data_IF_965644055692
#
_entry.id   IF_965644055692
#
_cell.length_a   1.000
_cell.length_b   1.000
_cell.length_c   1.000
_cell.angle_alpha   90.00
_cell.angle_beta   90.00
_cell.angle_gamma   90.00
#
_symmetry.space_group_name_H-M   'P 1'
#
loop_
_entity.id
_entity.type
_entity.pdbx_description
1 polymer ?
#
# COMPACT_ATOMS: atom_id res chain seq x y z
N UNK A 1 -26.43 -12.83 -10.07
CA UNK A 1 -25.53 -12.19 -11.04
C UNK A 1 -24.46 -12.01 -9.93
N UNK A 2 -22.81 -12.37 -10.63
CA UNK A 2 -21.62 -12.10 -9.45
C UNK A 2 -21.44 -10.47 -9.44
N UNK A 3 -21.15 -10.22 -8.65
CA UNK A 3 -20.98 -8.52 -8.94
C UNK A 3 -19.31 -8.73 -8.58
N UNK A 4 -18.98 -8.61 -9.84
CA UNK A 4 -17.41 -8.46 -10.32
C UNK A 4 -16.88 -6.90 -9.93
N UNK A 5 -17.20 -6.65 -8.81
CA UNK A 5 -16.57 -5.14 -8.16
C UNK A 5 -14.65 -5.61 -8.60
N UNK A 6 -14.17 -4.14 -8.67
CA UNK A 6 -12.86 -4.25 -8.54
C UNK A 6 -12.51 -3.64 -7.33
N UNK A 7 -13.96 -2.93 -6.50
CA UNK A 7 -13.24 -2.46 -5.44
C UNK A 7 -13.61 -3.46 -4.67
N UNK A 8 -12.57 -3.68 -4.18
CA UNK A 8 -12.40 -4.75 -3.10
C UNK A 8 -11.82 -4.19 -1.41
N UNK A 9 -10.57 -3.00 -1.65
CA UNK A 9 -10.52 -2.32 -0.46
C UNK A 9 -11.01 -1.61 0.24
N UNK A 10 -11.73 -1.26 1.26
CA UNK A 10 -12.30 -0.58 1.72
C UNK A 10 -11.23 0.62 2.55
N UNK A 11 -10.23 0.36 3.51
CA UNK A 11 -9.23 1.57 4.22
C UNK A 11 -8.14 0.08 4.06
N UNK A 12 -7.00 0.70 4.42
CA UNK A 12 -5.49 0.52 4.56
C UNK A 12 -5.16 1.37 6.08
N UNK A 13 -4.73 0.60 7.18
CA UNK A 13 -4.46 1.00 8.52
C UNK A 13 -2.83 0.67 8.90
N UNK A 14 -2.36 1.55 9.28
CA UNK A 14 -1.62 0.63 10.61
C UNK A 14 -1.76 1.42 11.83
N UNK A 15 -1.60 0.45 12.82
CA UNK A 15 -1.72 1.17 14.27
C UNK A 15 -1.04 0.43 14.98
N UNK A 16 -0.94 1.32 16.11
CA UNK A 16 0.45 0.59 17.18
C UNK A 16 -0.08 -0.17 17.82
N UNK A 17 0.73 -0.80 19.34
CA UNK A 17 0.34 -1.17 20.09
C UNK A 17 -0.92 -0.99 21.21
N UNK A 18 -1.12 0.39 21.48
CA UNK A 18 -1.81 0.90 22.04
C UNK A 18 -3.31 1.38 21.46
N UNK A 19 -3.59 1.42 19.96
CA UNK A 19 -4.39 1.18 19.23
C UNK A 19 -4.32 3.17 18.45
N UNK A 20 -3.41 3.52 18.14
CA UNK A 20 -3.50 4.88 17.96
C UNK A 20 -3.17 4.62 16.09
N UNK A 21 -3.16 5.67 15.91
CA UNK A 21 -3.22 5.89 14.37
C UNK A 21 -2.02 5.96 13.81
N UNK A 22 -1.44 5.14 13.38
CA UNK A 22 0.40 5.27 12.55
C UNK A 22 0.40 6.18 11.36
N UNK A 23 -0.43 4.72 9.90
CA UNK A 23 -1.07 5.79 8.96
C UNK A 23 -2.35 5.11 8.90
N UNK A 24 -3.06 6.03 8.11
CA UNK A 24 -4.36 4.98 7.74
C UNK A 24 -5.03 5.72 6.17
N UNK A 25 -5.39 5.41 5.48
CA UNK A 25 -6.15 5.96 4.09
C UNK A 25 -7.31 5.29 4.46
N UNK A 26 -8.21 5.31 3.74
CA UNK A 26 -10.19 5.49 3.63
C UNK A 26 -9.74 5.53 1.75
N UNK A 27 -10.60 4.88 1.56
CA UNK A 27 -10.52 4.16 -0.33
C UNK A 27 -11.59 5.05 -0.59
N UNK A 28 -12.64 5.90 -1.37
CA UNK A 28 -13.34 6.14 -1.63
C UNK A 28 -13.50 5.59 -3.86
N UNK A 29 -14.25 4.53 -3.78
CA UNK A 29 -14.69 4.86 -5.59
C UNK A 29 -14.66 6.16 -5.99
N UNK A 30 -14.58 6.41 -7.38
CA UNK A 30 -14.01 7.40 -7.71
C UNK A 30 -15.95 8.07 -8.91
N UNK A 31 -16.24 6.91 -8.90
CA UNK A 31 -17.14 6.35 -10.26
C UNK A 31 -18.83 5.59 -9.29
N UNK A 32 -18.23 5.99 -7.87
CA UNK A 32 -19.94 5.31 -7.22
C UNK A 32 -20.74 6.59 -7.07
N UNK A 33 -21.79 7.27 -7.49
CA UNK A 33 -22.25 8.06 -7.67
C UNK A 33 -23.06 8.34 -6.36
N UNK A 34 -22.41 9.24 -6.25
CA UNK A 34 -23.15 9.92 -4.21
C UNK A 34 -25.04 10.04 -4.67
N UNK A 35 -26.03 9.65 -3.82
CA UNK A 35 -26.93 9.63 -4.26
C UNK A 35 -27.07 10.94 -3.13
N UNK A 36 -27.64 12.19 -3.72
CA UNK A 36 -27.79 13.39 -3.13
C UNK A 36 -29.18 13.16 -2.54
N UNK A 37 -29.26 12.02 -1.45
CA UNK A 37 -30.69 11.83 -0.67
C UNK A 37 -29.82 11.91 0.95
N UNK A 38 -30.16 12.82 1.53
CA UNK A 38 -30.22 12.92 3.31
C UNK A 38 -30.85 11.77 3.99
N UNK A 39 -30.78 10.45 3.80
CA UNK A 39 -30.93 8.90 4.33
C UNK A 39 -30.03 8.46 4.67
N UNK A 40 -30.08 8.66 6.35
CA UNK A 40 -29.05 8.08 7.15
C UNK A 40 -28.70 6.49 6.74
N UNK A 41 -27.25 6.64 6.57
CA UNK A 41 -26.92 5.31 5.44
C UNK A 41 -26.35 4.12 6.56
N UNK A 42 -27.26 3.03 7.30
CA UNK A 42 -27.12 2.28 7.07
C UNK A 42 -26.03 1.20 6.74
N UNK A 43 -24.83 1.39 8.02
CA UNK A 43 -23.97 0.21 7.35
C UNK A 43 -23.78 -0.90 7.02
N UNK A 44 -23.92 -0.19 5.63
CA UNK A 44 -24.03 -1.31 4.40
C UNK A 44 -23.58 -0.54 3.02
N UNK A 45 -24.20 0.19 2.85
CA UNK A 45 -23.85 1.29 1.38
C UNK A 45 -24.10 2.40 1.17
N UNK A 46 -23.49 2.96 1.40
CA UNK A 46 -23.07 4.42 1.73
C UNK A 46 -22.44 5.11 0.40
N UNK A 47 -22.71 6.40 0.36
CA UNK A 47 -21.49 6.93 -0.58
C UNK A 47 -20.12 6.74 -0.13
N UNK A 48 -19.86 6.26 -0.73
CA UNK A 48 -18.91 5.11 -0.59
C UNK A 48 -18.35 3.56 -0.97
N UNK A 49 -19.09 2.87 -1.58
CA UNK A 49 -19.25 2.05 -2.10
C UNK A 49 -20.05 0.57 -0.72
N UNK A 50 -19.84 -0.36 -1.23
CA UNK A 50 -20.43 -1.50 -0.06
C UNK A 50 -19.27 -1.76 1.01
N UNK A 51 -20.05 -1.56 2.31
CA UNK A 51 -19.45 -1.04 3.62
C UNK A 51 -18.77 0.09 3.91
N UNK A 52 -19.17 1.24 2.90
CA UNK A 52 -18.35 2.33 3.56
C UNK A 52 -19.65 3.62 3.95
N UNK A 53 -20.65 3.26 4.61
CA UNK A 53 -21.17 4.37 5.24
C UNK A 53 -20.86 5.16 6.01
N UNK A 54 -20.43 6.51 6.06
CA UNK A 54 -20.61 7.45 7.05
C UNK A 54 -18.73 7.25 7.48
N UNK A 55 -17.45 6.65 6.87
CA UNK A 55 -16.45 7.10 7.47
C UNK A 55 -15.34 8.11 6.58
N UNK A 56 -16.64 9.10 5.84
CA UNK A 56 -15.53 10.74 5.90
C UNK A 56 -15.38 11.70 7.03
N UNK A 57 -16.08 11.41 7.83
CA UNK A 57 -15.91 11.84 9.00
C UNK A 57 -14.50 11.75 10.01
N UNK A 58 -13.42 12.39 10.49
CA UNK A 58 -12.37 12.31 11.18
C UNK A 58 -13.23 11.35 12.74
N UNK A 59 -14.29 12.06 13.38
CA UNK A 59 -14.64 10.91 14.52
C UNK A 59 -15.36 10.00 14.12
N UNK A 60 -15.89 9.59 13.25
CA UNK A 60 -16.56 8.48 12.33
C UNK A 60 -15.29 7.37 12.42
N UNK A 61 -14.22 7.94 11.68
CA UNK A 61 -12.92 6.98 11.41
C UNK A 61 -12.24 6.62 12.75
N UNK A 62 -12.08 7.95 13.75
CA UNK A 62 -11.81 7.51 15.33
C UNK A 62 -12.73 6.28 15.89
N UNK A 63 -13.51 6.51 16.05
CA UNK A 63 -14.89 5.40 16.48
C UNK A 63 -14.69 3.81 16.08
N UNK A 64 -14.42 3.98 14.28
CA UNK A 64 -14.03 2.82 13.56
C UNK A 64 -12.59 2.24 14.17
N UNK A 65 -11.70 2.81 14.03
CA UNK A 65 -10.53 2.43 14.25
C UNK A 65 -10.55 1.95 16.00
N UNK A 66 -11.06 2.65 16.95
CA UNK A 66 -11.53 1.87 18.14
C UNK A 66 -12.17 0.27 18.24
N UNK A 67 -13.23 0.30 17.35
CA UNK A 67 -13.92 -0.54 16.87
C UNK A 67 -12.75 -2.06 16.48
N UNK A 68 -12.37 -1.45 15.24
CA UNK A 68 -11.04 -2.31 14.65
C UNK A 68 -10.05 -2.93 15.96
N UNK A 69 -9.74 -2.47 16.45
CA UNK A 69 -8.89 -2.15 17.41
C UNK A 69 -9.30 -3.34 19.08
N UNK A 70 -10.24 -3.16 19.59
CA UNK A 70 -11.10 -3.80 20.29
C UNK A 70 -11.34 -5.62 19.40
N UNK A 71 -12.13 -5.19 18.20
CA UNK A 71 -12.09 -6.37 17.59
C UNK A 71 -10.87 -7.12 17.33
N UNK A 72 -9.53 -6.78 17.36
CA UNK A 72 -8.44 -7.70 17.34
C UNK A 72 -7.73 -8.09 18.37
N UNK A 73 -7.65 -6.93 19.46
CA UNK A 73 -7.19 -7.60 20.30
C UNK A 73 -8.12 -8.92 21.60
N UNK A 74 -9.24 -8.36 21.38
CA UNK A 74 -10.65 -9.68 21.55
C UNK A 74 -10.30 -11.02 20.63
N UNK A 75 -10.02 -10.79 19.60
CA UNK A 75 -10.03 -12.07 18.32
C UNK A 75 -8.86 -12.99 18.33
N UNK A 76 -8.55 -13.99 18.35
CA UNK A 76 -7.53 -14.40 17.60
C UNK A 76 -7.05 -14.73 16.59
N UNK A 77 -6.10 -15.03 16.13
CA UNK A 77 -5.86 -15.38 14.14
C UNK A 77 -6.05 -13.68 13.97
N UNK A 78 -5.44 -13.89 12.37
CA UNK A 78 -5.11 -12.78 11.10
C UNK A 78 -6.73 -12.51 10.70
N UNK A 79 -7.89 -12.74 10.74
CA UNK A 79 -9.20 -12.63 10.37
C UNK A 79 -9.99 -12.25 11.07
N UNK A 80 -10.82 -11.04 10.91
CA UNK A 80 -12.12 -11.15 11.95
C UNK A 80 -12.96 -10.13 10.99
N UNK A 81 -14.21 -10.73 11.29
CA UNK A 81 -14.85 -9.98 10.50
C UNK A 81 -15.63 -9.26 11.74
N UNK A 82 -16.20 -8.27 11.17
CA UNK A 82 -16.64 -6.79 11.69
C UNK A 82 -17.83 -6.12 10.81
N UNK A 83 -19.19 -6.47 10.86
CA UNK A 83 -20.11 -6.47 10.01
C UNK A 83 -20.20 -5.32 9.71
N UNK A 84 -20.18 -4.25 9.05
CA UNK A 84 -20.62 -4.90 7.57
C UNK A 84 -18.91 -5.27 6.78
N UNK A 85 -17.59 -4.88 7.86
CA UNK A 85 -16.53 -5.30 7.39
C UNK A 85 -15.91 -6.57 7.48
N UNK A 86 -15.03 -7.02 6.59
CA UNK A 86 -14.09 -8.31 7.14
C UNK A 86 -12.82 -7.19 7.17
N UNK A 87 -11.99 -7.63 8.47
CA UNK A 87 -10.58 -6.83 8.71
C UNK A 87 -9.42 -8.14 8.71
N UNK A 88 -8.65 -7.71 8.07
CA UNK A 88 -7.11 -8.67 8.04
C UNK A 88 -5.93 -7.91 8.71
N UNK A 89 -5.12 -8.45 9.27
CA UNK A 89 -4.42 -8.00 10.21
C UNK A 89 -2.55 -8.86 10.33
N UNK A 90 -1.87 -8.29 10.36
CA UNK A 90 -0.61 -8.58 10.40
C UNK A 90 0.48 -7.81 11.64
N UNK A 91 0.57 -8.66 12.65
CA UNK A 91 1.13 -7.60 13.69
C UNK A 91 2.75 -7.80 13.34
N UNK A 92 3.48 -7.01 13.55
CA UNK A 92 4.90 -7.05 13.79
C UNK A 92 5.11 -5.96 14.70
N UNK A 93 6.57 -6.70 16.01
CA UNK A 93 6.82 -5.47 16.78
C UNK A 93 5.80 -4.75 17.48
N UNK A 94 5.66 -3.85 17.58
CA UNK A 94 4.85 -2.84 17.73
C UNK A 94 3.72 -1.73 16.95
N UNK A 95 3.52 -2.53 15.58
CA UNK A 95 3.07 -1.91 14.79
C UNK A 95 1.70 -3.34 14.59
N UNK A 96 0.62 -2.67 14.06
CA UNK A 96 -0.35 -3.93 13.26
C UNK A 96 -0.50 -3.11 11.94
N UNK A 97 -0.66 -4.05 10.76
CA UNK A 97 -1.08 -3.80 9.74
C UNK A 97 -2.30 -4.38 9.53
N UNK A 98 -3.24 -3.32 9.03
CA UNK A 98 -4.93 -3.88 8.38
C UNK A 98 -5.24 -3.71 7.51
N UNK A 99 -5.58 -4.44 6.88
CA UNK A 99 -6.36 -3.72 5.82
C UNK A 99 -7.71 -4.30 5.53
N UNK A 100 -8.49 -3.70 5.21
CA UNK A 100 -10.21 -3.76 5.59
C UNK A 100 -11.11 -3.84 4.12
N UNK A 101 -11.93 -5.10 4.23
CA UNK A 101 -13.03 -5.00 2.97
C UNK A 101 -13.56 -5.33 3.63
N UNK A 102 -15.09 -5.27 1.95
CA UNK A 102 -16.84 -5.39 2.63
C UNK A 102 -16.91 -6.86 2.60
N UNK A 103 -17.24 -7.39 3.74
CA UNK A 103 -17.62 -8.85 4.40
C UNK A 103 -17.97 -9.68 3.68
N UNK A 104 -19.53 -9.24 2.43
CA UNK A 104 -20.36 -9.70 1.57
C UNK A 104 -19.48 -10.51 0.10
N UNK A 105 -18.60 -9.33 0.07
CA UNK A 105 -18.22 -9.87 -1.59
C UNK A 105 -16.35 -9.80 -1.60
N UNK A 106 -16.13 -9.56 -0.65
CA UNK A 106 -14.20 -10.10 -0.35
C UNK A 106 -14.17 -11.32 -0.90
N UNK A 107 -13.20 -11.45 -1.51
CA UNK A 107 -11.72 -12.57 -1.11
C UNK A 107 -10.92 -12.34 -0.45
N UNK A 108 -11.34 -13.00 0.78
CA UNK A 108 -10.16 -13.19 2.37
C UNK A 108 -8.61 -13.25 1.68
N UNK A 109 -8.37 -14.24 0.87
CA UNK A 109 -7.30 -15.18 0.21
C UNK A 109 -6.51 -13.49 -0.68
N UNK A 110 -7.20 -12.75 -1.18
CA UNK A 110 -6.34 -11.58 -2.11
C UNK A 110 -6.34 -10.35 -1.40
N UNK A 111 -6.92 -10.20 -0.07
CA UNK A 111 -6.45 -9.16 0.51
C UNK A 111 -5.77 -9.74 1.83
N UNK A 112 -5.53 -11.15 1.72
CA UNK A 112 -4.11 -11.74 2.58
C UNK A 112 -2.76 -11.39 2.03
N UNK A 113 -2.92 -11.07 0.40
CA UNK A 113 -1.78 -11.46 -0.08
C UNK A 113 -1.88 -10.14 -0.13
N UNK A 114 -2.55 -9.34 -0.46
CA UNK A 114 -2.15 -7.79 -0.52
C UNK A 114 -1.67 -6.79 0.53
N UNK A 115 -2.22 -7.55 2.07
CA UNK A 115 -1.58 -6.97 3.20
C UNK A 115 0.15 -7.12 3.30
N UNK A 116 -0.10 -8.90 3.20
CA UNK A 116 1.23 -9.59 3.04
C UNK A 116 2.37 -8.67 2.17
N UNK A 117 2.03 -8.58 1.12
CA UNK A 117 2.32 -7.65 -0.15
C UNK A 117 2.98 -6.52 0.54
N UNK A 118 2.28 -5.31 0.91
CA UNK A 118 2.20 -4.10 1.43
C UNK A 118 3.41 -4.41 2.54
N UNK A 119 3.14 -5.56 3.91
CA UNK A 119 4.15 -5.06 4.90
C UNK A 119 5.61 -5.44 4.40
N UNK A 120 5.45 -6.77 3.59
CA UNK A 120 7.01 -7.07 2.83
C UNK A 120 7.69 -6.07 2.15
N UNK A 121 6.97 -5.24 1.40
CA UNK A 121 7.17 -4.21 0.87
C UNK A 121 8.30 -3.32 1.72
N UNK A 122 7.41 -2.91 2.61
CA UNK A 122 7.64 -1.59 3.64
C UNK A 122 9.18 -2.54 4.46
N UNK A 123 9.05 -4.21 4.98
CA UNK A 123 10.10 -4.20 5.31
C UNK A 123 11.68 -4.40 4.75
N UNK A 124 11.34 -4.30 3.22
CA UNK A 124 12.30 -4.06 2.31
C UNK A 124 12.88 -2.55 1.98
N UNK A 125 12.16 -2.24 2.34
CA UNK A 125 12.06 -0.61 2.01
C UNK A 125 13.02 -0.29 3.45
N UNK A 126 12.57 -0.72 4.57
CA UNK A 126 12.97 -0.43 6.11
C UNK A 126 14.33 -1.56 6.30
N UNK A 127 14.53 -2.00 5.16
CA UNK A 127 15.65 -3.27 5.26
C UNK A 127 16.02 -4.22 6.69
N UNK A 128 14.24 -4.54 6.65
CA UNK A 128 14.37 -5.47 7.64
C UNK A 128 13.96 -5.12 9.29
N UNK A 129 13.62 -3.63 9.82
CA UNK A 129 13.54 -2.83 10.76
C UNK A 129 12.10 -2.14 10.99
N UNK A 130 10.86 -2.85 10.83
CA UNK A 130 9.55 -2.65 10.94
C UNK A 130 9.64 -2.48 12.44
N UNK A 131 9.76 -1.33 12.84
CA UNK A 131 9.42 -0.82 14.05
C UNK A 131 8.60 0.55 14.50
N UNK A 132 7.91 1.23 14.64
CA UNK A 132 7.08 2.56 15.12
C UNK A 132 7.97 3.37 14.87
N UNK A 133 9.32 3.39 15.43
CA UNK A 133 10.33 4.29 15.36
C UNK A 133 10.20 4.50 13.45
N UNK A 134 11.15 3.31 13.29
CA UNK A 134 11.64 3.54 11.60
C UNK A 134 10.45 3.60 10.84
N UNK A 135 9.34 3.43 10.85
CA UNK A 135 8.49 3.38 10.09
C UNK A 135 8.18 4.73 10.14
N UNK A 136 7.66 5.82 11.09
CA UNK A 136 7.93 7.26 11.44
C UNK A 136 8.57 7.90 11.02
N UNK A 137 9.83 7.60 10.84
CA UNK A 137 11.39 7.98 10.28
C UNK A 137 11.14 7.91 9.17
N UNK A 138 10.29 6.93 7.82
CA UNK A 138 10.59 6.88 6.94
C UNK A 138 9.07 6.66 6.37
N UNK A 139 8.07 7.67 6.89
CA UNK A 139 6.88 7.60 6.39
C UNK A 139 6.56 7.72 5.30
N UNK A 140 7.05 8.57 4.40
CA UNK A 140 7.29 8.62 2.50
C UNK A 140 7.34 7.33 2.10
N UNK A 141 8.26 6.80 2.22
CA UNK A 141 8.23 5.57 1.75
C UNK A 141 7.34 4.48 2.07
N UNK A 142 6.49 4.48 2.95
CA UNK A 142 5.25 3.70 3.47
C UNK A 142 4.06 4.33 3.15
N UNK A 143 4.30 5.53 2.50
CA UNK A 143 2.96 5.76 2.13
C UNK A 143 3.08 5.70 0.64
N UNK A 144 4.27 5.73 -0.59
CA UNK A 144 4.38 5.68 -1.98
C UNK A 144 4.15 3.98 -1.74
N UNK A 145 4.72 3.47 -1.30
CA UNK A 145 4.44 1.74 -1.02
C UNK A 145 2.53 1.92 -1.17
N UNK A 146 2.12 2.17 0.17
CA UNK A 146 0.38 2.07 0.26
C UNK A 146 -0.48 2.62 -1.20
N UNK A 147 0.58 3.43 -1.62
CA UNK A 147 -0.16 3.84 -3.40
C UNK A 147 0.11 2.90 -4.09
N UNK A 148 1.40 2.48 -4.31
CA UNK A 148 1.73 1.28 -5.29
C UNK A 148 0.93 0.43 -5.14
N UNK A 149 0.83 -0.35 -3.67
CA UNK A 149 -0.02 -1.37 -3.61
C UNK A 149 -1.79 -1.17 -3.53
N UNK A 150 -2.23 -0.30 -3.40
CA UNK A 150 -3.86 -0.07 -3.52
C UNK A 150 -4.09 1.63 -4.02
N UNK A 151 -5.06 1.71 -4.80
CA UNK A 151 -4.71 3.02 -5.60
C UNK A 151 -6.95 2.88 -5.71
N UNK A 152 -7.09 3.99 -4.78
CA UNK A 152 -8.95 4.12 -5.03
C UNK A 152 -9.64 2.86 -4.51
N UNK A 153 -9.30 2.03 -3.53
CA UNK A 153 -9.78 0.86 -3.19
C UNK A 153 -9.69 -0.22 -4.07
N UNK A 154 -8.82 -0.40 -5.41
CA UNK A 154 -8.46 -1.41 -6.19
C UNK A 154 -7.53 -1.89 -5.97
N UNK A 155 -7.32 -3.54 -5.88
CA UNK A 155 -5.57 -3.71 -5.52
C UNK A 155 -5.02 -3.73 -6.91
N UNK A 156 -3.69 -2.64 -7.02
CA UNK A 156 -2.78 -2.60 -8.09
C UNK A 156 -1.54 -3.72 -8.11
N UNK A 157 -0.90 -4.10 -6.99
CA UNK A 157 0.26 -5.01 -6.78
C UNK A 157 0.31 -5.63 -5.77
N UNK A 158 0.92 -6.83 -6.03
CA UNK A 158 0.67 -8.09 -5.12
C UNK A 158 1.98 -8.74 -4.97
N UNK A 159 3.17 -7.91 -5.54
CA UNK A 159 4.41 -8.63 -5.31
C UNK A 159 5.15 -7.38 -4.67
N UNK A 160 5.50 -7.15 -3.64
CA UNK A 160 6.56 -6.65 -2.49
C UNK A 160 7.85 -6.00 -3.09
N UNK A 161 8.57 -6.98 -4.56
CA UNK A 161 9.49 -6.57 -4.73
C UNK A 161 9.68 -5.45 -5.86
N UNK A 162 8.20 -5.58 -6.20
CA UNK A 162 8.08 -5.00 -7.53
C UNK A 162 7.54 -3.40 -7.11
N UNK A 163 7.01 -3.70 -5.90
CA UNK A 163 6.20 -1.89 -5.08
C UNK A 163 7.44 -1.58 -4.56
N UNK A 164 8.53 -2.14 -3.62
CA UNK A 164 9.44 -1.39 -3.57
C UNK A 164 10.82 -0.97 -4.21
N UNK A 165 10.79 -1.77 -5.85
CA UNK A 165 11.62 -1.37 -6.92
C UNK A 165 10.90 -0.12 -7.25
N UNK A 166 9.35 0.21 -7.56
CA UNK A 166 9.03 1.27 -8.15
C UNK A 166 9.06 2.73 -7.10
N UNK A 167 8.81 2.24 -5.81
CA UNK A 167 9.00 3.44 -4.71
C UNK A 167 10.47 3.87 -4.70
N UNK A 168 11.32 2.62 -4.76
CA UNK A 168 13.04 2.93 -4.72
C UNK A 168 13.84 3.61 -5.29
N UNK A 169 13.07 3.63 -6.79
CA UNK A 169 13.44 4.32 -7.74
C UNK A 169 13.62 5.95 -7.96
N UNK A 170 14.87 6.41 -7.87
CA UNK A 170 14.54 7.73 -7.95
C UNK A 170 13.59 7.83 -9.09
N UNK A 171 13.19 9.21 -9.31
CA UNK A 171 12.68 9.70 -10.85
C UNK A 171 14.13 9.61 -11.51
N UNK A 172 14.21 9.42 -13.04
CA UNK A 172 15.58 9.43 -13.23
C UNK A 172 15.18 11.24 -13.84
N UNK A 173 16.27 11.51 -12.67
CA UNK A 173 16.54 13.13 -13.01
C UNK A 173 17.60 12.58 -14.01
N UNK A 174 17.30 13.62 -15.20
CA UNK A 174 18.09 13.73 -16.16
C UNK A 174 20.26 14.30 -15.81
N UNK A 175 19.82 14.16 -14.77
CA UNK A 175 21.02 15.40 -14.12
C UNK A 175 22.74 14.84 -13.81
N UNK A 176 22.04 13.41 -13.15
CA UNK A 176 23.46 12.54 -12.53
C UNK A 176 23.78 11.07 -13.40
N UNK A 177 23.62 11.18 -14.47
CA UNK A 177 24.33 9.98 -14.77
C UNK A 177 25.74 9.89 -14.28
N UNK A 178 25.73 9.13 -13.02
CA UNK A 178 27.41 9.01 -12.25
C UNK A 178 28.17 8.63 -13.97
N UNK A 179 29.13 9.00 -14.15
CA UNK A 179 30.15 8.93 -14.96
C UNK A 179 31.37 8.02 -14.23
N UNK A 180 30.98 6.51 -13.92
CA UNK A 180 32.39 6.33 -13.61
C UNK A 180 33.56 6.14 -14.69
N UNK A 181 34.38 6.85 -13.83
CA UNK A 181 35.49 7.03 -14.90
C UNK A 181 36.22 6.24 -15.66
N UNK A 182 36.26 4.57 -14.92
CA UNK A 182 36.50 3.43 -15.89
C UNK A 182 35.56 3.44 -16.86
N UNK A 183 34.24 4.02 -17.15
CA UNK A 183 33.88 3.47 -18.05
C UNK A 183 33.91 4.58 -19.41
N UNK A 184 34.59 5.68 -18.85
CA UNK A 184 35.09 6.36 -19.96
C UNK A 184 36.76 5.71 -20.10
N UNK A 185 37.16 5.57 -19.41
CA UNK A 185 38.71 4.82 -20.01
C UNK A 185 38.40 3.46 -21.14
N UNK A 186 37.27 2.68 -20.45
CA UNK A 186 37.05 1.57 -21.25
C UNK A 186 36.81 2.02 -22.83
N UNK A 187 35.50 3.13 -22.52
CA UNK A 187 35.10 3.52 -24.04
C UNK A 187 36.21 4.08 -24.99
N UNK A 188 37.45 4.93 -24.30
CA UNK A 188 38.59 5.50 -24.77
C UNK A 188 39.61 4.58 -25.35
N UNK A 189 39.67 3.65 -24.76
CA UNK A 189 40.34 2.46 -25.14
C UNK A 189 39.92 1.73 -26.22
N UNK A 190 38.63 1.44 -26.24
CA UNK A 190 37.57 1.04 -27.31
C UNK A 190 37.56 1.80 -28.44
N UNK A 191 37.85 2.89 -28.25
CA UNK A 191 37.38 4.14 -29.27
C UNK A 191 39.09 3.76 -30.25
N UNK A 192 40.14 4.01 -29.16
CA UNK A 192 41.27 3.92 -29.86
C UNK A 192 41.84 2.57 -30.56
N UNK A 193 41.10 1.77 -30.51
CA UNK A 193 41.44 0.56 -30.95
C UNK A 193 40.59 0.49 -31.99
N UNK A 194 39.92 0.84 -32.25
CA UNK A 194 38.62 0.85 -33.12
C UNK A 194 39.55 1.80 -34.10
N UNK A 195 40.11 2.98 -34.14
CA UNK A 195 40.75 3.87 -34.77
C UNK A 195 42.22 3.17 -35.55
N UNK A 196 42.72 2.75 -34.31
CA UNK A 196 44.22 2.00 -34.68
C UNK A 196 44.00 0.81 -35.77
N UNK A 197 42.82 0.23 -35.83
CA UNK A 197 42.54 -1.09 -37.09
C UNK A 197 41.94 -0.32 -38.01
N UNK A 198 41.32 1.27 -38.07
CA UNK A 198 40.96 1.31 -39.11
C UNK A 198 41.93 1.81 -40.19
N UNK A 199 43.55 2.16 -39.40
CA UNK A 199 44.33 3.20 -39.82
C UNK A 199 45.64 1.93 -40.20
N UNK A 200 45.40 0.79 -40.37
CA UNK A 200 45.91 -0.51 -40.69
C UNK A 200 45.50 -0.95 -41.86
N UNK A 201 44.38 -0.53 -42.32
CA UNK A 201 43.61 -1.08 -43.30
C UNK A 201 43.88 -0.09 -44.55
N UNK A 202 44.93 1.23 -44.42
CA UNK A 202 45.13 1.38 -45.33
C UNK A 202 46.52 1.28 -45.64
#
# INVERSE_FOLDING_TARGET
>A
MSNLSLYTVTALLILDSDGQRVFVKYYNPPHQAVPATGIPIELGVGAGGPGMGGLVGFKEQKTFEKSVFDKIRRGAGEIHPLPPHIILTRSVVDLTFIIVGPLSTSNELMLNQTLSAFFDAVNLLLRGSVEKRNVLESLDLVLLAADETVDDGIILETDAAAIASRVSRPRPDTTDIVINEQTLMNAYTSLRDRVSQKIQQF
#
